data_IF_410281374691
#
_entry.id   IF_410281374691
#
_cell.length_a   1.000
_cell.length_b   1.000
_cell.length_c   1.000
_cell.angle_alpha   90.00
_cell.angle_beta   90.00
_cell.angle_gamma   90.00
#
_symmetry.space_group_name_H-M   'P 1'
#
loop_
_entity.id
_entity.type
_entity.pdbx_description
1 polymer ?
#
# COMPACT_ATOMS: atom_id res chain seq x y z
N UNK A 1 16.48 13.68 0.24
CA UNK A 1 16.06 13.85 -1.35
C UNK A 1 17.73 13.97 -2.10
N UNK A 2 17.60 13.31 -3.55
CA UNK A 2 18.78 13.67 -4.58
C UNK A 2 17.65 13.89 -5.65
N UNK A 3 18.96 14.46 -6.40
CA UNK A 3 18.34 15.00 -7.59
C UNK A 3 16.97 16.15 -7.43
N UNK A 4 16.40 15.89 -8.47
CA UNK A 4 15.09 17.51 -8.85
C UNK A 4 14.38 17.29 -7.81
N UNK A 5 14.10 16.37 -7.47
CA UNK A 5 13.18 16.45 -5.77
C UNK A 5 13.71 16.64 -4.97
N UNK A 6 15.21 16.68 -4.39
CA UNK A 6 15.81 17.50 -3.33
C UNK A 6 16.01 19.08 -3.51
N UNK A 7 16.15 19.47 -5.19
CA UNK A 7 16.29 20.74 -5.11
C UNK A 7 14.79 21.41 -4.91
N UNK A 8 13.94 20.95 -5.98
CA UNK A 8 12.63 21.40 -5.16
C UNK A 8 11.98 21.30 -3.59
N UNK A 9 12.39 20.46 -3.03
CA UNK A 9 12.31 20.17 -1.54
C UNK A 9 12.51 21.58 -0.94
N UNK A 10 14.26 21.80 -1.18
CA UNK A 10 15.06 22.56 -0.86
C UNK A 10 14.39 24.05 -0.72
N UNK A 11 13.72 24.14 -2.65
CA UNK A 11 13.33 25.73 -2.44
C UNK A 11 12.50 25.85 -2.26
N UNK A 12 10.99 25.09 -1.63
CA UNK A 12 10.02 25.37 -1.21
C UNK A 12 9.84 25.28 0.37
N UNK A 13 11.17 25.08 1.07
CA UNK A 13 11.57 24.94 2.58
C UNK A 13 12.22 26.28 2.99
N UNK A 14 13.36 26.83 1.59
CA UNK A 14 13.24 27.88 2.00
C UNK A 14 12.94 29.43 1.35
N UNK A 15 11.74 28.78 0.53
CA UNK A 15 11.13 30.38 0.14
C UNK A 15 11.10 31.67 0.65
N UNK A 16 10.85 31.65 1.76
CA UNK A 16 10.28 32.51 2.87
C UNK A 16 11.39 33.57 3.21
N UNK A 17 13.30 32.78 2.73
CA UNK A 17 13.97 32.88 3.53
C UNK A 17 15.08 33.98 2.06
N UNK A 18 15.41 35.09 2.95
CA UNK A 18 15.95 36.12 1.91
C UNK A 18 17.69 35.42 1.50
N UNK A 19 18.14 34.76 2.50
CA UNK A 19 19.35 34.41 2.72
C UNK A 19 19.89 33.23 1.80
N UNK A 20 19.11 32.45 0.94
CA UNK A 20 18.94 30.75 0.89
C UNK A 20 19.28 29.89 1.35
N UNK A 21 19.28 29.78 2.53
CA UNK A 21 20.12 29.11 3.45
C UNK A 21 18.72 28.01 4.38
N UNK A 22 19.41 26.84 4.49
CA UNK A 22 17.76 26.29 5.26
C UNK A 22 18.56 25.87 6.92
N UNK A 23 17.68 26.51 6.89
CA UNK A 23 17.41 26.10 8.80
C UNK A 23 16.90 24.98 9.58
N UNK A 24 17.12 24.76 10.81
CA UNK A 24 16.41 23.90 11.43
C UNK A 24 14.96 24.53 11.83
N UNK A 25 14.52 25.88 12.22
CA UNK A 25 13.17 25.95 12.14
C UNK A 25 12.19 26.09 10.58
N UNK A 26 13.16 25.98 9.42
CA UNK A 26 12.74 25.87 8.14
C UNK A 26 12.19 24.55 7.98
N UNK A 27 12.80 23.50 8.44
CA UNK A 27 12.42 22.01 8.16
C UNK A 27 11.31 21.84 9.26
N UNK A 28 11.55 22.30 10.51
CA UNK A 28 10.32 21.83 11.77
C UNK A 28 8.63 22.57 11.05
N UNK A 29 8.96 23.62 10.58
CA UNK A 29 7.72 24.21 10.03
C UNK A 29 7.32 23.33 9.13
N UNK A 30 7.85 23.09 8.13
CA UNK A 30 7.55 22.12 6.49
C UNK A 30 7.18 20.78 7.35
N UNK A 31 7.95 20.28 8.23
CA UNK A 31 7.13 19.23 8.73
C UNK A 31 6.42 18.81 9.69
N UNK A 32 5.57 20.14 10.57
CA UNK A 32 4.33 20.79 10.66
C UNK A 32 3.25 20.77 10.10
N UNK A 33 3.89 21.35 9.49
CA UNK A 33 2.31 21.84 7.93
C UNK A 33 2.62 20.36 7.67
N UNK A 34 3.28 19.33 7.19
CA UNK A 34 2.73 17.57 6.79
C UNK A 34 2.03 16.86 7.49
N UNK A 35 2.29 17.01 9.48
CA UNK A 35 2.37 16.25 10.19
C UNK A 35 0.80 16.52 10.63
N UNK A 36 0.66 17.92 10.92
CA UNK A 36 -0.43 18.39 11.28
C UNK A 36 -1.42 19.74 10.58
N UNK A 37 -0.56 19.64 9.76
CA UNK A 37 -1.93 20.66 8.70
C UNK A 37 -3.04 20.11 8.52
N UNK A 38 -3.91 20.85 7.83
CA UNK A 38 -5.08 20.46 6.93
C UNK A 38 -5.08 19.48 6.00
N UNK A 39 -5.93 18.79 5.45
CA UNK A 39 -5.68 17.92 4.17
C UNK A 39 -5.69 19.01 3.55
N UNK A 40 -6.19 19.65 2.96
CA UNK A 40 -5.84 20.53 1.37
C UNK A 40 -4.64 21.52 2.36
N UNK A 41 -4.13 21.94 3.28
CA UNK A 41 -2.15 22.33 2.99
C UNK A 41 -1.75 21.20 2.92
N UNK A 42 -1.52 19.41 3.21
CA UNK A 42 -0.97 18.95 3.17
C UNK A 42 -1.09 18.71 1.66
N UNK A 43 -1.94 18.16 0.94
CA UNK A 43 -1.97 18.03 -0.76
C UNK A 43 -1.42 19.50 -1.25
N UNK A 44 -1.59 20.40 -0.81
CA UNK A 44 -1.25 21.52 -1.84
C UNK A 44 0.37 21.32 -1.23
N UNK A 45 1.16 21.06 -0.46
CA UNK A 45 2.83 21.20 -0.08
C UNK A 45 2.50 20.32 -1.14
N UNK A 46 2.18 18.63 -1.07
CA UNK A 46 2.51 17.69 -2.25
C UNK A 46 2.52 18.20 -3.74
N UNK A 47 1.69 18.66 -4.05
CA UNK A 47 1.42 19.83 -5.42
C UNK A 47 2.39 20.01 -5.73
N UNK A 48 2.86 21.19 -5.03
CA UNK A 48 4.28 22.19 -5.01
C UNK A 48 5.40 21.59 -4.90
N UNK A 49 5.49 19.93 -4.06
CA UNK A 49 6.74 19.37 -4.11
C UNK A 49 7.09 18.41 -5.73
N UNK A 50 6.20 17.99 -6.46
CA UNK A 50 5.77 17.40 -7.38
C UNK A 50 5.91 18.61 -8.67
N UNK A 51 5.43 19.76 -8.46
CA UNK A 51 6.31 20.84 -9.89
C UNK A 51 7.41 20.58 -9.71
N UNK A 52 8.27 20.21 -9.95
CA UNK A 52 9.74 19.82 -10.26
C UNK A 52 9.89 21.58 -11.07
N UNK A 53 9.82 22.30 -12.08
CA UNK A 53 9.94 23.29 -12.47
C UNK A 53 9.48 24.91 -11.88
N UNK A 54 8.80 24.57 -10.80
CA UNK A 54 8.18 26.01 -10.47
C UNK A 54 7.13 26.48 -10.92
N UNK A 55 6.97 26.19 -12.19
CA UNK A 55 5.73 27.17 -13.12
C UNK A 55 4.22 26.88 -12.40
N UNK A 56 3.96 26.56 -11.33
CA UNK A 56 2.65 26.19 -10.74
C UNK A 56 1.71 25.19 -11.37
N UNK A 57 2.58 24.12 -11.98
CA UNK A 57 1.61 23.46 -13.30
C UNK A 57 1.90 22.02 -12.47
N UNK A 58 1.02 21.16 -12.63
CA UNK A 58 1.46 19.55 -12.64
C UNK A 58 1.69 19.01 -13.83
N UNK A 59 2.77 18.73 -14.82
CA UNK A 59 2.47 18.08 -15.82
C UNK A 59 2.86 16.25 -15.84
N UNK A 60 2.52 16.09 -16.72
CA UNK A 60 3.11 14.74 -17.19
C UNK A 60 4.34 14.61 -16.61
N UNK A 61 5.48 15.01 -17.11
CA UNK A 61 6.72 14.79 -17.26
C UNK A 61 7.15 15.21 -15.47
N UNK A 62 6.82 16.57 -15.16
CA UNK A 62 6.71 15.98 -13.54
C UNK A 62 6.59 15.33 -12.71
N UNK A 63 5.34 15.00 -13.18
CA UNK A 63 4.95 13.43 -12.02
C UNK A 63 6.04 12.01 -12.77
N UNK A 64 6.15 11.82 -14.28
CA UNK A 64 7.65 10.88 -14.36
C UNK A 64 8.71 11.31 -13.75
N UNK A 65 9.19 12.53 -13.70
CA UNK A 65 10.03 12.16 -13.02
C UNK A 65 10.99 12.13 -11.77
N UNK A 66 9.71 12.67 -10.90
CA UNK A 66 9.12 12.14 -9.12
C UNK A 66 8.88 10.89 -9.24
N UNK A 67 8.14 10.16 -9.76
CA UNK A 67 8.08 8.83 -9.94
C UNK A 67 9.74 8.20 -9.91
N UNK A 68 9.84 8.50 -11.00
CA UNK A 68 11.89 7.72 -11.44
C UNK A 68 12.45 8.46 -10.42
N UNK A 69 12.38 9.15 -9.26
CA UNK A 69 12.86 9.35 -8.24
C UNK A 69 12.82 8.50 -7.12
N UNK A 70 11.48 8.68 -7.50
CA UNK A 70 11.24 7.87 -5.95
C UNK A 70 11.43 6.20 -6.18
N UNK A 71 10.89 5.75 -7.29
CA UNK A 71 11.62 4.25 -7.83
C UNK A 71 13.23 4.00 -7.40
N UNK A 72 13.54 4.88 -7.99
CA UNK A 72 15.37 4.48 -7.68
C UNK A 72 15.63 4.90 -6.30
N UNK A 73 14.77 5.79 -5.73
CA UNK A 73 15.39 6.02 -4.24
C UNK A 73 15.07 4.85 -3.48
N UNK A 74 13.76 4.01 -3.83
CA UNK A 74 13.62 2.67 -2.41
C UNK A 74 13.76 1.30 -3.32
N UNK A 75 14.67 1.59 -4.82
CA UNK A 75 14.60 -0.31 -5.08
C UNK A 75 16.05 -0.07 -5.36
N UNK A 76 17.08 1.49 -5.32
CA UNK A 76 18.47 0.98 -5.97
C UNK A 76 19.08 0.74 -5.19
N UNK A 77 18.85 -0.41 -3.72
CA UNK A 77 19.50 -0.99 -2.92
C UNK A 77 20.00 -2.73 -3.37
N UNK A 78 18.96 -2.86 -4.34
CA UNK A 78 19.61 -4.90 -4.78
C UNK A 78 20.22 -4.35 -6.00
N UNK A 79 21.43 -5.58 -5.74
CA UNK A 79 21.98 -6.38 -6.73
C UNK A 79 21.63 -6.70 -7.88
N UNK A 80 21.21 -5.89 -8.80
CA UNK A 80 20.38 -6.61 -10.13
C UNK A 80 20.59 -5.76 -11.11
N UNK A 81 21.16 -6.02 -12.40
CA UNK A 81 21.23 -5.76 -13.59
C UNK A 81 19.55 -5.86 -14.01
N UNK A 82 18.55 -6.19 -14.12
CA UNK A 82 17.58 -6.71 -14.23
C UNK A 82 16.00 -5.83 -13.85
N UNK A 83 16.65 -4.87 -12.97
CA UNK A 83 15.88 -4.10 -12.59
C UNK A 83 15.97 -2.49 -13.15
N UNK A 84 16.48 -2.41 -13.87
CA UNK A 84 16.89 -1.01 -14.75
C UNK A 84 15.59 -0.81 -15.61
N UNK A 85 15.57 -2.12 -16.58
CA UNK A 85 14.60 -2.55 -18.03
C UNK A 85 13.15 -2.17 -17.14
N UNK A 86 12.45 -2.63 -16.13
CA UNK A 86 11.12 -2.33 -16.16
C UNK A 86 10.84 -1.50 -15.06
N UNK A 87 11.82 -0.59 -14.94
CA UNK A 87 11.15 0.84 -13.58
C UNK A 87 10.43 1.85 -14.97
N UNK A 88 10.37 2.05 -16.11
CA UNK A 88 9.71 3.17 -17.01
C UNK A 88 8.34 2.47 -17.48
N UNK A 89 8.26 0.74 -17.36
CA UNK A 89 6.79 0.60 -17.40
C UNK A 89 5.98 0.42 -15.55
N UNK A 90 6.89 0.39 -14.60
CA UNK A 90 6.12 0.69 -13.43
C UNK A 90 5.75 2.07 -13.43
N UNK A 91 6.83 2.86 -13.72
CA UNK A 91 6.32 4.56 -13.73
C UNK A 91 5.03 4.36 -14.65
N UNK A 92 4.60 4.26 -16.27
CA UNK A 92 3.93 4.19 -16.30
C UNK A 92 2.66 3.50 -16.12
N UNK A 93 2.55 2.11 -15.11
CA UNK A 93 1.38 1.50 -14.31
C UNK A 93 0.85 2.42 -13.32
N UNK A 94 1.41 3.47 -12.78
CA UNK A 94 1.19 4.39 -11.29
C UNK A 94 0.95 5.79 -12.17
N UNK A 95 1.37 6.61 -13.59
CA UNK A 95 0.75 7.34 -14.25
C UNK A 95 -0.77 7.02 -14.84
N UNK A 96 -0.82 5.80 -15.10
CA UNK A 96 -2.16 5.61 -15.89
C UNK A 96 -3.42 5.25 -14.37
N UNK A 97 -2.83 5.47 -13.58
CA UNK A 97 -4.17 6.14 -12.47
C UNK A 97 -4.68 7.23 -12.43
N UNK A 98 -3.85 8.68 -13.32
CA UNK A 98 -3.99 9.46 -12.93
C UNK A 98 -4.93 9.98 -14.83
N UNK A 99 -5.69 11.27 -14.65
CA UNK A 99 -6.27 11.76 -15.64
C UNK A 99 -5.93 11.97 -17.40
N UNK A 100 -4.67 12.01 -17.10
CA UNK A 100 -3.52 12.08 -18.58
C UNK A 100 -3.77 11.04 -19.29
N UNK A 101 -4.51 9.80 -18.63
CA UNK A 101 -4.89 8.57 -19.55
C UNK A 101 -5.96 8.66 -20.60
N UNK A 102 -7.04 10.22 -20.16
CA UNK A 102 -8.28 10.45 -20.97
C UNK A 102 -7.80 11.30 -22.64
N UNK A 103 -7.47 10.69 -23.28
CA UNK A 103 -7.33 11.20 -24.67
C UNK A 103 -8.51 11.63 -25.12
N UNK A 104 -8.47 13.31 -25.24
CA UNK A 104 -9.69 13.80 -25.80
C UNK A 104 -9.00 14.76 -26.98
N UNK A 105 -7.85 14.09 -27.33
CA UNK A 105 -7.60 14.39 -28.67
C UNK A 105 -6.52 15.68 -29.22
N UNK A 106 -6.23 16.31 -28.50
CA UNK A 106 -5.50 18.08 -28.92
C UNK A 106 -4.37 17.58 -27.63
N UNK A 107 -3.23 18.13 -28.40
CA UNK A 107 -1.76 18.54 -28.10
C UNK A 107 -1.50 19.22 -27.24
N UNK A 108 -2.66 19.91 -26.73
CA UNK A 108 -2.38 20.62 -25.28
C UNK A 108 -1.55 19.93 -24.44
N UNK A 109 -0.09 20.48 -23.49
CA UNK A 109 0.07 19.98 -22.11
C UNK A 109 -0.71 19.84 -21.58
N UNK A 110 -1.11 18.45 -21.11
CA UNK A 110 -1.90 17.85 -20.07
C UNK A 110 -1.47 17.63 -18.67
N UNK A 111 -2.02 19.20 -18.32
CA UNK A 111 -1.55 19.31 -17.15
C UNK A 111 -3.02 18.33 -15.84
N UNK A 112 -2.25 18.16 -14.12
CA UNK A 112 -3.53 17.81 -13.69
C UNK A 112 -3.68 19.05 -12.77
N UNK A 113 -4.93 19.27 -12.76
CA UNK A 113 -5.35 20.35 -12.03
C UNK A 113 -5.34 19.75 -10.31
N UNK A 114 -5.44 21.02 -9.28
CA UNK A 114 -5.35 20.42 -7.79
C UNK A 114 -6.02 19.75 -7.48
N UNK A 115 -7.62 19.32 -7.94
CA UNK A 115 -8.57 18.13 -7.63
C UNK A 115 -8.69 17.20 -8.61
N UNK A 116 -7.88 16.88 -9.80
CA UNK A 116 -7.39 15.26 -10.22
C UNK A 116 -6.00 15.02 -9.16
N UNK A 117 -5.42 15.87 -8.97
CA UNK A 117 -3.69 15.86 -8.50
C UNK A 117 -4.16 15.22 -6.53
N UNK A 118 -5.58 15.55 -6.03
CA UNK A 118 -5.88 15.44 -4.63
C UNK A 118 -6.86 13.72 -4.98
N UNK A 119 -7.41 13.76 -6.42
CA UNK A 119 -7.96 12.14 -6.64
C UNK A 119 -6.90 11.35 -6.88
N UNK A 120 -5.78 11.38 -8.05
CA UNK A 120 -4.71 10.74 -8.26
C UNK A 120 -3.75 10.07 -6.64
N UNK A 121 -3.51 11.63 -5.97
CA UNK A 121 -2.67 11.11 -5.01
C UNK A 121 -3.52 10.03 -3.65
N UNK A 122 -5.03 10.33 -3.54
CA UNK A 122 -5.42 9.34 -2.84
C UNK A 122 -5.42 7.80 -3.53
N UNK A 123 -5.29 7.79 -4.79
CA UNK A 123 -5.40 6.13 -5.59
C UNK A 123 -3.81 5.90 -5.09
N UNK A 124 -2.75 6.79 -4.85
CA UNK A 124 -1.34 6.00 -5.12
C UNK A 124 -0.39 6.26 -3.45
N UNK A 125 -1.17 6.04 -2.21
CA UNK A 125 -0.67 6.58 -0.89
C UNK A 125 0.52 6.24 -0.81
N UNK A 126 1.31 5.38 -1.23
CA UNK A 126 2.71 5.08 -1.40
C UNK A 126 3.68 6.26 -1.45
N UNK A 127 3.40 6.80 -2.50
CA UNK A 127 3.83 8.48 -3.58
C UNK A 127 3.34 9.52 -2.03
N UNK A 128 2.59 9.55 -1.67
CA UNK A 128 2.51 10.36 -0.41
C UNK A 128 3.34 10.14 0.69
N UNK A 129 3.05 8.95 1.22
CA UNK A 129 3.84 8.43 2.40
C UNK A 129 4.86 8.61 2.26
N UNK A 130 5.83 8.19 0.71
CA UNK A 130 7.09 8.53 0.24
C UNK A 130 7.85 10.08 0.24
N UNK A 131 7.07 10.95 -0.18
CA UNK A 131 7.10 12.60 -0.07
C UNK A 131 7.32 13.01 1.34
N UNK A 132 6.03 12.46 2.41
CA UNK A 132 6.05 12.92 3.40
C UNK A 132 7.03 12.33 4.27
N UNK A 133 7.82 11.16 4.29
CA UNK A 133 8.93 10.72 4.82
C UNK A 133 10.64 11.39 4.47
N UNK A 134 10.31 12.48 3.50
CA UNK A 134 11.59 12.78 3.43
C UNK A 134 11.52 14.44 4.44
N UNK A 135 10.83 15.14 5.07
CA UNK A 135 11.00 15.56 6.11
C UNK A 135 11.21 14.60 7.09
N UNK A 136 11.94 13.72 7.50
CA UNK A 136 12.00 13.07 8.81
C UNK A 136 13.26 12.60 8.24
N UNK A 137 14.23 12.51 9.84
CA UNK A 137 15.41 12.21 9.66
C UNK A 137 15.73 11.07 9.34
N UNK A 138 16.98 10.66 8.47
CA UNK A 138 17.44 9.56 7.29
C UNK A 138 17.79 8.55 8.85
N UNK A 139 16.64 7.77 9.09
CA UNK A 139 16.42 6.51 10.22
C UNK A 139 16.30 5.33 9.38
N UNK A 140 16.80 4.01 9.60
CA UNK A 140 16.70 3.03 9.12
C UNK A 140 15.14 2.46 8.84
N UNK A 141 14.49 3.55 9.58
CA UNK A 141 12.90 3.03 9.82
C UNK A 141 11.55 4.08 8.71
N UNK A 142 12.25 4.57 7.52
CA UNK A 142 11.35 5.45 6.99
C UNK A 142 10.54 5.22 6.46
N UNK A 143 9.26 4.88 6.75
CA UNK A 143 7.95 4.74 6.81
C UNK A 143 7.84 4.81 4.79
N UNK A 144 8.42 5.39 4.51
CA UNK A 144 7.88 5.84 2.99
C UNK A 144 8.48 4.43 2.05
N UNK A 145 9.80 4.34 2.48
CA UNK A 145 10.74 3.50 2.15
C UNK A 145 11.03 2.29 2.21
N UNK A 146 9.93 1.90 3.40
CA UNK A 146 9.53 0.47 3.77
C UNK A 146 9.09 -0.33 2.70
N UNK A 147 9.66 -1.66 1.77
CA UNK A 147 8.60 -2.72 1.07
C UNK A 147 8.71 -3.85 2.32
N UNK A 148 7.80 -4.52 2.10
CA UNK A 148 8.13 -5.70 2.71
C UNK A 148 8.63 -6.57 2.38
N UNK A 149 9.42 -7.50 3.22
CA UNK A 149 10.09 -8.75 2.38
C UNK A 149 9.17 -10.07 2.04
N UNK A 150 9.08 -9.88 0.91
CA UNK A 150 8.38 -11.67 0.34
C UNK A 150 9.41 -12.87 0.44
N UNK A 151 8.30 -13.54 1.37
CA UNK A 151 8.49 -14.79 1.92
C UNK A 151 7.64 -15.62 0.78
N UNK A 152 8.47 -16.83 0.06
CA UNK A 152 7.70 -17.54 -0.42
C UNK A 152 8.14 -19.11 -1.05
N UNK A 153 7.99 -20.16 -1.20
CA UNK A 153 8.52 -20.87 -1.67
C UNK A 153 9.45 -21.37 -3.01
N UNK A 154 10.50 -22.00 -2.82
CA UNK A 154 11.65 -21.80 -3.86
C UNK A 154 11.37 -22.19 -5.00
N UNK A 155 10.15 -23.16 -4.59
CA UNK A 155 9.88 -23.56 -6.27
C UNK A 155 9.00 -23.12 -6.96
N UNK A 156 8.61 -21.81 -6.53
CA UNK A 156 8.24 -20.51 -7.63
C UNK A 156 9.45 -19.39 -7.55
N UNK A 157 9.83 -19.13 -9.22
CA UNK A 157 10.60 -18.12 -9.14
C UNK A 157 10.08 -16.94 -9.29
N UNK A 158 10.88 -16.02 -8.87
CA UNK A 158 10.34 -14.30 -8.51
C UNK A 158 9.56 -14.23 -9.94
N UNK A 159 9.76 -14.36 -10.73
CA UNK A 159 9.14 -14.14 -11.80
C UNK A 159 8.06 -14.28 -12.28
N UNK A 160 7.51 -15.52 -11.17
CA UNK A 160 6.07 -16.45 -11.73
C UNK A 160 5.33 -16.00 -10.17
N UNK A 161 5.40 -14.73 -10.17
CA UNK A 161 4.82 -14.08 -8.80
C UNK A 161 4.14 -12.98 -9.33
N UNK A 162 2.86 -12.76 -9.40
CA UNK A 162 2.07 -11.85 -9.45
C UNK A 162 2.73 -10.23 -8.28
N UNK A 163 2.94 -10.67 -7.29
CA UNK A 163 3.04 -9.66 -6.14
C UNK A 163 4.48 -9.52 -6.71
N UNK A 164 4.99 -8.22 -6.89
CA UNK A 164 6.74 -7.74 -7.08
C UNK A 164 6.45 -6.51 -5.87
N UNK A 165 7.96 -6.39 -6.08
CA UNK A 165 8.43 -5.26 -4.72
C UNK A 165 7.96 -3.96 -5.30
N UNK A 166 7.24 -3.52 -5.87
CA UNK A 166 6.68 -2.39 -6.79
C UNK A 166 5.50 -2.41 -5.83
N UNK A 167 4.68 -3.51 -6.50
CA UNK A 167 3.19 -3.22 -6.01
C UNK A 167 3.38 -3.98 -4.72
N UNK A 168 3.79 -4.37 -3.59
CA UNK A 168 3.96 -4.68 -1.95
C UNK A 168 4.33 -3.29 -1.90
N UNK A 169 5.22 -2.34 -2.42
CA UNK A 169 5.54 -1.34 -1.72
C UNK A 169 4.12 -0.03 -1.73
N UNK A 170 3.72 -0.21 -2.65
CA UNK A 170 2.23 0.41 -3.67
C UNK A 170 1.33 0.06 -2.64
N UNK A 171 0.98 -1.00 -1.93
CA UNK A 171 -0.10 -1.61 -1.45
C UNK A 171 0.14 -1.23 0.41
N UNK A 172 1.72 -0.97 0.06
CA UNK A 172 2.20 -0.81 1.76
C UNK A 172 1.99 0.64 1.99
N UNK A 173 1.40 1.67 0.91
CA UNK A 173 0.93 2.83 0.90
C UNK A 173 0.16 2.78 2.08
N UNK A 174 -1.21 1.84 2.00
CA UNK A 174 -2.09 1.81 2.59
C UNK A 174 -1.98 1.68 4.27
N UNK A 175 -1.14 0.51 4.55
CA UNK A 175 -0.72 0.03 5.52
C UNK A 175 -0.24 0.91 6.67
N UNK A 176 -0.21 -0.01 8.24
CA UNK A 176 0.85 0.78 9.38
C UNK A 176 2.02 -0.04 9.40
N UNK A 177 3.17 0.99 9.44
CA UNK A 177 4.62 -0.07 9.86
C UNK A 177 5.19 -1.14 9.73
N UNK A 178 4.05 -1.71 10.73
CA UNK A 178 4.29 -2.76 11.86
C UNK A 178 3.45 -4.50 11.08
N UNK A 179 2.70 -3.67 9.32
CA UNK A 179 2.02 -4.62 8.82
C UNK A 179 3.22 -4.30 7.78
N UNK A 180 4.41 -3.69 7.92
CA UNK A 180 5.29 -4.19 6.42
C UNK A 180 6.77 -4.79 6.45
N UNK A 181 6.48 -5.29 7.36
CA UNK A 181 8.06 -6.25 8.00
C UNK A 181 8.04 -7.63 7.05
N UNK A 182 6.93 -8.40 6.97
CA UNK A 182 7.24 -9.42 6.06
C UNK A 182 5.85 -9.67 5.59
N UNK A 183 5.76 -10.59 4.26
CA UNK A 183 4.80 -10.94 3.79
C UNK A 183 4.87 -12.26 3.09
N UNK A 184 4.32 -13.25 3.36
CA UNK A 184 4.20 -14.66 3.20
C UNK A 184 3.44 -15.32 2.37
N UNK A 185 3.96 -15.77 1.27
CA UNK A 185 2.97 -16.57 0.43
C UNK A 185 2.43 -18.07 1.17
N UNK A 186 0.75 -17.95 1.15
CA UNK A 186 0.29 -19.03 1.33
C UNK A 186 -0.18 -20.04 0.57
N UNK A 187 -0.84 -19.39 -0.62
CA UNK A 187 -1.44 -20.00 -1.37
C UNK A 187 -1.03 -19.36 -3.06
N UNK A 188 -1.08 -20.09 -4.56
CA UNK A 188 -0.18 -19.89 -5.67
C UNK A 188 -1.04 -20.69 -6.30
N UNK A 189 -1.85 -20.50 -7.34
CA UNK A 189 -2.79 -21.27 -7.73
C UNK A 189 -1.92 -22.32 -9.23
N UNK A 190 -0.77 -22.19 -9.26
CA UNK A 190 0.01 -22.73 -10.59
C UNK A 190 0.83 -23.74 -9.52
N UNK A 191 0.74 -23.50 -8.14
CA UNK A 191 1.52 -24.90 -7.44
C UNK A 191 0.55 -25.87 -7.23
N UNK A 192 -0.60 -25.04 -6.17
CA UNK A 192 -1.50 -25.79 -5.27
C UNK A 192 -2.79 -25.98 -6.16
N UNK A 193 -2.95 -25.71 -7.37
CA UNK A 193 -4.38 -25.91 -8.45
C UNK A 193 -5.00 -24.76 -8.37
N UNK A 194 -6.09 -24.60 -9.28
CA UNK A 194 -7.46 -23.80 -9.14
C UNK A 194 -8.34 -24.10 -8.14
N UNK A 195 -8.02 -24.27 -7.14
CA UNK A 195 -9.14 -24.95 -6.17
C UNK A 195 -8.90 -24.34 -4.84
N UNK A 196 -10.67 -23.86 -4.54
CA UNK A 196 -11.19 -23.51 -3.01
C UNK A 196 -11.36 -24.09 -2.17
N UNK A 197 -11.23 -25.29 -2.50
CA UNK A 197 -10.79 -26.19 -1.15
C UNK A 197 -9.30 -26.10 -0.62
N UNK A 198 -8.49 -26.27 -1.77
CA UNK A 198 -7.01 -26.29 -1.23
C UNK A 198 -7.01 -24.80 -0.93
N UNK A 199 -6.97 -23.94 -0.94
CA UNK A 199 -7.23 -22.03 -0.72
C UNK A 199 -7.39 -22.16 0.33
N UNK A 200 -8.35 -22.43 0.82
CA UNK A 200 -9.08 -22.60 2.25
C UNK A 200 -8.38 -23.03 2.86
N UNK A 201 -7.71 -24.40 2.94
CA UNK A 201 -7.13 -25.28 3.68
C UNK A 201 -5.52 -24.35 3.82
N UNK A 202 -5.14 -23.93 2.75
CA UNK A 202 -3.91 -22.70 2.76
C UNK A 202 -3.90 -22.09 4.01
N UNK A 203 -4.95 -21.19 4.09
CA UNK A 203 -5.74 -19.93 4.86
C UNK A 203 -6.37 -20.35 6.48
N UNK A 204 -6.87 -21.18 6.52
CA UNK A 204 -7.60 -22.00 7.23
C UNK A 204 -6.96 -21.53 8.97
N UNK A 205 -5.68 -21.65 9.03
CA UNK A 205 -4.97 -21.67 10.21
C UNK A 205 -4.27 -20.50 10.55
N UNK A 206 -4.67 -19.42 9.42
CA UNK A 206 -4.15 -18.18 9.63
C UNK A 206 -5.25 -16.99 10.06
N UNK A 207 -4.88 -16.37 11.00
CA UNK A 207 -6.24 -15.36 11.58
C UNK A 207 -5.11 -13.89 11.93
N UNK A 208 -4.42 -13.94 10.66
CA UNK A 208 -4.42 -12.58 10.43
C UNK A 208 -4.64 -11.72 8.71
N UNK A 209 -4.21 -10.82 8.66
CA UNK A 209 -4.84 -10.06 7.59
C UNK A 209 -3.81 -10.90 6.18
N UNK A 210 -4.89 -10.98 5.31
CA UNK A 210 -4.34 -11.41 3.66
C UNK A 210 -4.33 -10.21 2.74
N UNK A 211 -3.38 -10.70 1.73
CA UNK A 211 -3.93 -9.92 0.20
C UNK A 211 -4.36 -10.99 -0.43
N UNK A 212 -5.35 -10.81 -0.90
CA UNK A 212 -6.08 -11.83 -2.32
C UNK A 212 -5.92 -11.13 -3.69
N UNK A 213 -4.88 -11.64 -4.55
CA UNK A 213 -4.55 -11.44 -5.90
C UNK A 213 -5.00 -12.00 -6.78
N UNK A 214 -5.70 -11.44 -7.85
CA UNK A 214 -5.78 -12.48 -9.29
C UNK A 214 -5.43 -11.92 -9.98
N UNK A 215 -4.61 -12.20 -11.32
CA UNK A 215 -4.68 -12.04 -12.40
C UNK A 215 -5.70 -13.01 -13.45
N UNK A 216 -6.02 -12.24 -14.09
CA UNK A 216 -7.33 -12.78 -15.23
C UNK A 216 -6.66 -12.92 -16.61
N UNK A 217 -7.63 -13.69 -17.18
CA UNK A 217 -7.71 -13.69 -18.93
C UNK A 217 -7.66 -12.33 -19.47
N UNK A 218 -7.56 -11.48 -19.28
CA UNK A 218 -7.86 -10.27 -20.27
C UNK A 218 -6.05 -9.71 -19.56
N UNK A 219 -5.46 -10.00 -18.72
CA UNK A 219 -4.05 -9.69 -18.10
C UNK A 219 -4.30 -8.23 -17.30
N UNK A 220 -5.06 -8.36 -16.30
CA UNK A 220 -5.90 -7.31 -15.24
C UNK A 220 -4.91 -7.94 -14.29
N UNK A 221 -4.58 -7.56 -12.99
CA UNK A 221 -4.15 -7.36 -11.99
C UNK A 221 -4.71 -6.73 -10.47
N UNK A 222 -5.39 -7.37 -10.09
CA UNK A 222 -6.08 -7.02 -9.11
C UNK A 222 -6.51 -8.01 -8.04
N UNK A 223 -7.00 -7.11 -6.50
CA UNK A 223 -7.35 -7.80 -5.82
C UNK A 223 -7.86 -7.11 -4.36
N UNK A 224 -7.73 -7.76 -3.21
CA UNK A 224 -8.22 -7.07 -2.29
C UNK A 224 -7.67 -7.53 -0.43
N UNK A 225 -7.58 -6.49 0.37
CA UNK A 225 -6.61 -6.75 1.62
C UNK A 225 -7.50 -6.98 2.44
N UNK A 226 -8.05 -8.08 3.18
CA UNK A 226 -8.76 -8.92 3.70
C UNK A 226 -8.15 -8.49 5.28
N UNK A 227 -8.74 -7.74 6.24
CA UNK A 227 -8.62 -7.28 7.22
C UNK A 227 -8.58 -8.24 8.41
N UNK A 228 -9.75 -9.64 8.21
CA UNK A 228 -10.29 -10.12 8.97
C UNK A 228 -10.06 -11.63 8.48
N UNK A 229 -9.44 -13.05 9.33
CA UNK A 229 -9.68 -14.32 8.50
C UNK A 229 -10.59 -14.78 7.60
N UNK A 230 -10.56 -15.70 6.65
CA UNK A 230 -11.29 -16.68 5.87
C UNK A 230 -12.19 -17.57 6.31
N UNK A 231 -13.16 -16.70 7.06
CA UNK A 231 -13.96 -18.25 8.00
C UNK A 231 -15.55 -18.05 6.99
N UNK A 232 -15.97 -19.06 7.52
CA UNK A 232 -17.28 -19.20 6.92
C UNK A 232 -18.58 -18.20 7.42
N UNK A 233 -19.52 -17.62 6.53
CA UNK A 233 -20.03 -16.39 6.47
C UNK A 233 -21.32 -16.18 5.74
N UNK A 234 -22.53 -16.84 6.40
CA UNK A 234 -23.62 -16.49 5.09
C UNK A 234 -24.04 -14.83 4.93
N UNK A 235 -23.20 -13.48 5.39
CA UNK A 235 -23.35 -12.62 4.71
C UNK A 235 -21.98 -11.89 4.82
N UNK A 236 -22.02 -10.77 4.50
CA UNK A 236 -20.59 -9.80 4.20
C UNK A 236 -20.31 -9.59 5.86
N UNK A 237 -18.79 -9.85 6.05
CA UNK A 237 -18.09 -9.40 7.55
C UNK A 237 -17.17 -8.48 7.04
N UNK A 238 -15.77 -8.36 7.98
CA UNK A 238 -15.08 -7.72 7.84
C UNK A 238 -14.72 -6.15 8.97
N UNK A 239 -14.03 -5.43 8.77
CA UNK A 239 -13.86 -4.11 9.22
C UNK A 239 -13.50 -2.95 7.89
N UNK A 240 -12.92 -1.75 8.34
CA UNK A 240 -12.72 -0.68 7.52
C UNK A 240 -11.15 -0.65 7.11
N UNK A 241 -10.52 -1.47 7.63
CA UNK A 241 -9.52 -1.72 6.86
C UNK A 241 -9.41 -2.23 5.70
N UNK A 242 -10.32 -3.07 5.44
CA UNK A 242 -9.89 -3.91 4.20
C UNK A 242 -10.25 -2.76 3.30
N UNK A 243 -9.51 -3.03 2.38
CA UNK A 243 -9.50 -2.16 0.49
C UNK A 243 -9.51 -2.97 -0.74
N UNK A 244 -10.12 -2.86 -1.74
CA UNK A 244 -9.76 -3.23 -2.82
C UNK A 244 -8.54 -2.37 -3.92
N UNK A 245 -7.77 -3.20 -4.21
CA UNK A 245 -6.81 -2.37 -5.67
C UNK A 245 -6.62 -3.14 -6.45
N UNK A 246 -5.67 -2.23 -7.42
CA UNK A 246 -5.30 -2.72 -9.05
C UNK A 246 -4.42 -2.55 -9.03
N UNK A 247 -3.50 -3.15 -9.93
CA UNK A 247 -1.95 -3.35 -9.96
C UNK A 247 -1.82 -2.77 -10.85
N UNK A 248 -2.43 -3.78 -12.30
CA UNK A 248 -2.05 -3.75 -13.41
C UNK A 248 -3.41 -3.70 -14.09
N UNK A 249 -3.78 -2.95 -15.36
CA UNK A 249 -2.98 -1.97 -15.80
C UNK A 249 -2.27 -0.26 -15.28
N UNK A 250 -3.23 -0.53 -14.43
CA UNK A 250 -2.91 0.59 -13.50
C UNK A 250 -2.75 0.96 -11.97
N UNK A 251 -2.08 1.61 -10.99
CA UNK A 251 -1.79 0.86 -9.88
C UNK A 251 -2.64 1.77 -9.15
N UNK A 252 -3.72 1.52 -8.70
CA UNK A 252 -5.00 2.39 -7.72
C UNK A 252 -5.38 1.52 -6.50
N UNK A 253 -5.63 2.47 -5.49
CA UNK A 253 -6.32 1.71 -3.83
C UNK A 253 -7.63 2.05 -3.44
N UNK A 254 -8.49 1.53 -3.85
CA UNK A 254 -9.93 1.73 -2.98
C UNK A 254 -10.27 1.84 -1.57
N UNK A 255 -10.33 2.36 -0.97
CA UNK A 255 -9.99 2.39 0.66
C UNK A 255 -12.36 2.55 0.47
N UNK A 256 -12.11 1.98 1.81
CA UNK A 256 -13.84 1.97 2.06
C UNK A 256 -14.36 3.33 2.10
N UNK A 257 -15.30 3.73 1.73
CA UNK A 257 -16.58 4.83 1.63
C UNK A 257 -17.10 5.30 2.63
N UNK A 258 -17.42 4.42 3.58
CA UNK A 258 -18.41 4.02 4.70
C UNK A 258 -19.81 4.02 4.36
N UNK A 259 -20.21 4.19 2.94
CA UNK A 259 -21.44 4.15 2.32
C UNK A 259 -22.19 2.69 3.23
N UNK A 260 -21.53 1.55 3.26
CA UNK A 260 -22.05 0.67 3.77
C UNK A 260 -21.22 -0.60 4.34
N UNK A 261 -21.16 -1.71 5.44
CA UNK A 261 -20.52 -2.58 5.54
C UNK A 261 -20.29 -3.81 4.81
N UNK A 262 -20.30 -3.92 3.58
CA UNK A 262 -20.19 -4.87 2.44
C UNK A 262 -19.37 -5.36 2.58
N UNK A 263 -18.07 -5.41 3.44
CA UNK A 263 -16.36 -5.41 3.24
C UNK A 263 -15.43 -6.67 2.74
N UNK A 264 -16.02 -7.52 3.28
CA UNK A 264 -15.37 -8.99 2.77
C UNK A 264 -16.63 -10.19 2.90
N UNK A 265 -16.78 -11.37 2.03
CA UNK A 265 -17.48 -12.48 1.62
C UNK A 265 -16.59 -13.49 1.74
N UNK A 266 -16.99 -14.49 1.99
CA UNK A 266 -16.62 -15.78 2.34
C UNK A 266 -17.45 -16.92 2.69
N UNK A 267 -18.37 -17.41 1.88
CA UNK A 267 -19.41 -18.26 1.73
C UNK A 267 -19.35 -19.40 1.19
N UNK A 268 -19.19 -20.97 2.14
CA UNK A 268 -19.03 -22.00 1.81
C UNK A 268 -19.61 -23.35 1.92
N UNK A 269 -20.44 -23.89 1.06
CA UNK A 269 -21.46 -25.18 1.29
C UNK A 269 -22.25 -24.64 1.38
N UNK A 270 -23.21 -23.82 1.29
CA UNK A 270 -24.44 -22.73 1.14
C UNK A 270 -25.15 -23.55 0.67
N UNK A 271 -26.50 -24.42 0.69
CA UNK A 271 -27.06 -24.79 -0.40
C UNK A 271 -28.31 -23.92 -0.50
N UNK A 272 -28.23 -22.68 -0.07
CA UNK A 272 -29.23 -21.27 -0.70
C UNK A 272 -29.06 -20.71 -2.02
N UNK A 273 -29.43 -20.55 -2.77
CA UNK A 273 -28.74 -19.85 -4.42
C UNK A 273 -28.80 -18.09 -4.09
N UNK A 274 -29.70 -18.27 -2.90
CA UNK A 274 -29.30 -16.69 -2.18
C UNK A 274 -28.02 -16.36 -1.79
N UNK A 275 -27.29 -16.88 -1.79
CA UNK A 275 -25.81 -17.42 -0.93
C UNK A 275 -25.14 -17.73 -1.40
N UNK A 276 -24.34 -16.90 -2.74
CA UNK A 276 -22.96 -17.33 -3.58
C UNK A 276 -21.90 -17.79 -3.26
N UNK A 277 -21.65 -19.12 -3.36
CA UNK A 277 -20.24 -19.80 -2.64
C UNK A 277 -19.50 -19.02 -2.99
N UNK A 278 -18.16 -18.91 -2.48
CA UNK A 278 -17.20 -18.00 -3.38
C UNK A 278 -16.25 -17.02 -1.84
N UNK A 279 -15.66 -16.30 -2.75
CA UNK A 279 -14.78 -15.49 -1.82
C UNK A 279 -14.64 -13.72 -2.49
N UNK A 280 -14.80 -12.88 -1.64
CA UNK A 280 -15.33 -11.41 -2.48
C UNK A 280 -15.00 -10.37 -1.57
N UNK A 281 -15.10 -9.29 -2.20
CA UNK A 281 -15.28 -8.12 -1.46
C UNK A 281 -16.25 -6.93 -1.70
N UNK A 282 -16.82 -5.88 -1.15
CA UNK A 282 -17.25 -5.36 -1.77
C UNK A 282 -18.57 -5.22 -2.18
N UNK A 283 -19.50 -4.42 -2.74
CA UNK A 283 -20.88 -4.18 -3.27
C UNK A 283 -22.10 -5.08 -2.56
N UNK A 284 -22.97 -5.74 -3.24
CA UNK A 284 -23.88 -6.56 -2.91
C UNK A 284 -23.96 -7.82 -3.66
N UNK A 285 -24.73 -8.43 -3.07
CA UNK A 285 -24.79 -10.29 -3.54
C UNK A 285 -24.94 -9.93 -4.54
N UNK A 286 -24.25 -10.97 -5.64
CA UNK A 286 -24.55 -10.49 -6.89
C UNK A 286 -24.08 -9.69 -7.74
N UNK A 287 -23.52 -8.32 -7.06
CA UNK A 287 -23.35 -7.57 -7.58
C UNK A 287 -21.41 -6.82 -6.92
N UNK A 288 -20.89 -7.83 -6.53
CA UNK A 288 -19.71 -7.49 -5.64
C UNK A 288 -18.69 -6.97 -6.68
N UNK A 289 -17.61 -5.77 -5.80
CA UNK A 289 -16.93 -5.21 -5.93
C UNK A 289 -15.35 -5.95 -6.98
N UNK A 290 -15.48 -7.26 -5.96
CA UNK A 290 -14.60 -8.53 -6.80
C UNK A 290 -15.37 -9.63 -6.15
N UNK A 291 -15.54 -10.87 -6.49
CA UNK A 291 -15.92 -11.99 -6.54
C UNK A 291 -15.54 -13.25 -7.49
N UNK A 292 -14.76 -14.43 -6.92
CA UNK A 292 -14.51 -16.00 -7.50
C UNK A 292 -15.56 -17.15 -6.97
N UNK A 293 -15.99 -17.50 -7.86
CA UNK A 293 -16.95 -18.70 -7.23
C UNK A 293 -16.33 -19.86 -6.66
N UNK A 294 -16.66 -20.87 -5.72
CA UNK A 294 -16.36 -21.90 -5.14
C UNK A 294 -15.79 -22.85 -5.59
N UNK A 295 -15.74 -22.27 -7.45
CA UNK A 295 -14.91 -23.06 -8.66
C UNK A 295 -13.72 -22.54 -8.71
N UNK A 296 -13.52 -21.86 -8.92
CA UNK A 296 -12.13 -20.91 -8.90
C UNK A 296 -12.21 -20.44 -10.29
N UNK A 297 -12.94 -21.28 -11.28
CA UNK A 297 -13.47 -21.16 -12.70
C UNK A 297 -13.86 -19.84 -13.08
N UNK A 298 -14.57 -18.90 -12.39
CA UNK A 298 -15.11 -17.72 -12.63
C UNK A 298 -15.25 -16.54 -11.93
N UNK A 299 -15.37 -15.32 -12.00
CA UNK A 299 -15.86 -14.75 -11.37
C UNK A 299 -16.10 -13.47 -12.01
N UNK A 300 -16.28 -12.01 -11.57
CA UNK A 300 -17.06 -11.13 -11.42
C UNK A 300 -16.20 -9.94 -11.08
N UNK A 301 -16.09 -8.44 -11.19
CA UNK A 301 -16.00 -7.21 -10.79
C UNK A 301 -16.86 -6.22 -11.05
N UNK A 302 -17.66 -5.15 -10.63
CA UNK A 302 -18.16 -4.34 -11.00
C UNK A 302 -18.02 -3.56 -10.06
N UNK A 303 -18.80 -2.31 -10.39
CA UNK A 303 -18.31 -1.01 -9.99
C UNK A 303 -18.89 -0.81 -8.51
N UNK A 304 -18.56 -0.35 -7.30
CA UNK A 304 -18.36 -0.60 -6.18
C UNK A 304 -18.68 0.50 -5.36
N UNK A 305 -19.60 0.81 -4.82
CA UNK A 305 -19.97 1.81 -3.61
C UNK A 305 -19.33 1.52 -2.35
N UNK A 306 -19.20 0.62 -2.02
CA UNK A 306 -18.33 0.11 -0.72
C UNK A 306 -17.12 0.69 -0.72
N UNK A 307 -15.99 0.59 -1.45
CA UNK A 307 -14.93 1.01 -1.62
C UNK A 307 -14.74 2.18 -2.95
N UNK A 308 -15.93 2.61 -3.54
CA UNK A 308 -15.63 3.30 -4.44
C UNK A 308 -14.84 3.38 -5.87
N UNK A 309 -14.99 1.75 -5.53
CA UNK A 309 -14.04 0.89 -7.12
C UNK A 309 -14.76 1.18 -8.24
N UNK A 310 -14.19 1.36 -9.20
CA UNK A 310 -14.59 0.86 -10.75
C UNK A 310 -14.58 -0.50 -10.84
N UNK A 311 -15.01 -1.22 -11.89
CA UNK A 311 -14.56 -2.50 -12.57
C UNK A 311 -13.26 -2.56 -12.37
N UNK A 312 -12.56 -3.53 -11.55
CA UNK A 312 -11.21 -4.34 -11.40
C UNK A 312 -10.09 -4.23 -12.65
N UNK A 313 -11.08 -4.84 -14.41
CA UNK A 313 -10.83 -5.72 -15.13
C UNK A 313 -11.39 -4.75 -16.58
N UNK A 314 -11.05 -4.99 -17.86
CA UNK A 314 -11.61 -4.68 -18.44
C UNK A 314 -13.06 -5.04 -19.00
N UNK A 315 -13.54 -6.48 -18.13
CA UNK A 315 -14.77 -6.35 -18.48
C UNK A 315 -15.66 -6.93 -16.71
N UNK A 316 -16.84 -6.87 -16.79
CA UNK A 316 -17.01 -7.06 -15.77
C UNK A 316 -17.21 -8.89 -15.12
N UNK A 317 -17.44 -9.61 -16.22
CA UNK A 317 -16.99 -11.06 -15.83
C UNK A 317 -15.90 -11.67 -16.26
N UNK A 318 -14.93 -12.24 -15.15
CA UNK A 318 -13.87 -12.96 -15.43
C UNK A 318 -12.82 -13.99 -15.28
N UNK A 319 -12.39 -14.83 -15.82
CA UNK A 319 -11.72 -16.05 -15.54
C UNK A 319 -10.24 -15.85 -14.69
N UNK A 320 -10.43 -16.33 -13.87
CA UNK A 320 -9.16 -16.17 -13.30
C UNK A 320 -7.89 -16.92 -13.81
N UNK A 321 -6.60 -16.60 -14.01
CA UNK A 321 -5.34 -17.60 -14.25
C UNK A 321 -4.39 -17.96 -13.82
N UNK A 322 -3.96 -16.75 -12.79
CA UNK A 322 -3.10 -16.50 -11.29
C UNK A 322 -3.90 -16.11 -10.02
N UNK A 323 -4.23 -17.01 -9.09
CA UNK A 323 -4.50 -16.59 -7.68
C UNK A 323 -3.41 -16.81 -6.85
N UNK A 324 -2.81 -15.35 -5.82
CA UNK A 324 -2.34 -15.70 -4.75
C UNK A 324 -2.84 -15.32 -4.07
N UNK A 325 -2.17 -15.56 -2.66
CA UNK A 325 -2.75 -15.40 -1.20
C UNK A 325 -1.72 -14.93 -0.33
N UNK A 326 -1.59 -13.87 0.09
CA UNK A 326 -0.26 -13.40 0.83
C UNK A 326 -0.36 -13.23 2.12
N UNK A 327 -0.11 -14.12 3.58
CA UNK A 327 -0.12 -13.17 4.71
C UNK A 327 0.20 -12.21 5.29
N UNK A 328 -0.11 -10.92 5.29
CA UNK A 328 0.52 -9.72 6.35
C UNK A 328 1.55 -10.43 7.89
N UNK A 329 1.93 -10.51 8.16
CA UNK A 329 2.57 -10.81 9.50
C UNK A 329 2.75 -9.72 10.32
N UNK A 330 1.91 -9.14 11.12
CA UNK A 330 1.64 -8.11 11.79
C UNK A 330 2.61 -8.75 13.00
N UNK A 331 3.46 -7.84 13.40
CA UNK A 331 4.12 -8.22 15.18
C UNK A 331 3.83 -7.21 15.94
N UNK A 332 3.13 -7.89 17.02
CA UNK A 332 2.21 -7.19 17.88
C UNK A 332 3.19 -6.15 18.92
N UNK A 333 3.01 -5.51 19.62
CA UNK A 333 3.95 -4.58 20.51
C UNK A 333 4.44 -4.87 21.70
N UNK A 334 4.25 -6.87 21.82
CA UNK A 334 4.69 -6.91 22.78
C UNK A 334 6.27 -7.51 22.45
N UNK A 335 6.12 -8.07 20.97
CA UNK A 335 7.55 -8.52 20.61
C UNK A 335 8.16 -7.31 20.40
N UNK A 336 7.81 -6.30 19.77
CA UNK A 336 8.97 -5.25 20.04
C UNK A 336 9.77 -4.68 20.98
N UNK A 337 8.57 -5.24 22.51
CA UNK A 337 9.40 -5.19 23.82
C UNK A 337 10.55 -6.01 24.40
N UNK A 338 10.81 -7.30 23.62
CA UNK A 338 11.59 -8.21 24.02
C UNK A 338 12.97 -8.62 23.20
N UNK A 339 12.82 -7.55 21.89
CA UNK A 339 13.79 -7.01 21.19
C UNK A 339 14.72 -5.83 21.70
N UNK A 340 13.43 -4.62 22.21
CA UNK A 340 13.90 -3.77 22.17
C UNK A 340 13.98 -3.29 23.89
N UNK A 341 15.80 -3.55 23.86
CA UNK A 341 16.08 -2.74 25.34
C UNK A 341 16.29 -3.96 26.42
N UNK A 342 16.95 -4.95 26.76
CA UNK A 342 17.45 -5.86 27.92
C UNK A 342 17.81 -4.61 28.87
N UNK A 343 16.78 -4.09 29.86
CA UNK A 343 16.76 -3.18 30.89
C UNK A 343 16.87 -1.73 30.54
N UNK A 344 16.39 -1.26 31.58
CA UNK A 344 16.40 0.56 31.43
C UNK A 344 17.54 0.81 31.12
N UNK A 345 18.71 1.79 31.18
CA UNK A 345 19.64 2.86 31.23
C UNK A 345 20.57 2.16 32.52
N UNK A 346 19.18 2.55 33.35
CA UNK A 346 19.45 2.54 34.69
C UNK A 346 19.92 1.18 35.78
N UNK A 347 19.40 -0.32 34.79
CA UNK A 347 19.72 -1.37 34.94
C UNK A 347 20.73 -2.26 34.40
N UNK A 348 21.59 -1.52 33.61
CA UNK A 348 22.72 -1.65 32.51
C UNK A 348 24.09 -1.40 33.94
N UNK A 349 23.72 -1.03 35.19
CA UNK A 349 25.03 -0.30 35.93
C UNK A 349 24.37 -1.02 37.11
N UNK A 350 24.97 -2.00 38.07
CA UNK A 350 24.56 -2.76 39.03
C UNK A 350 25.01 -1.65 40.15
N UNK A 351 25.56 -0.68 39.82
CA UNK A 351 25.83 0.77 41.24
C UNK A 351 24.72 1.33 41.06
N UNK A 352 24.10 1.55 40.34
CA UNK A 352 23.15 2.59 39.78
C UNK A 352 21.81 1.73 40.61
N UNK A 353 21.52 0.49 40.17
CA UNK A 353 20.68 -0.07 41.16
C UNK A 353 20.57 -0.55 42.40
N UNK A 354 22.06 -0.42 43.13
CA UNK A 354 21.85 -0.69 44.26
C UNK A 354 21.85 0.68 45.15
N UNK A 355 22.16 2.21 44.22
CA UNK A 355 21.79 3.13 44.74
C UNK A 355 20.15 3.21 44.76
N UNK A 356 19.88 3.11 43.84
CA UNK A 356 17.69 3.31 44.51
C UNK A 356 17.56 1.85 45.06
N UNK A 357 18.12 1.34 45.51
CA UNK A 357 17.55 0.45 46.41
C UNK A 357 17.50 1.08 48.00
N UNK A 358 18.77 1.68 47.54
CA UNK A 358 19.26 2.44 49.20
C UNK A 358 18.59 3.68 49.28
N UNK A 359 17.48 4.14 48.20
CA UNK A 359 17.26 5.42 48.35
C UNK A 359 15.47 5.26 48.36
N UNK A 360 15.58 3.33 48.59
CA UNK A 360 14.16 3.65 48.32
C UNK A 360 12.97 3.67 47.40
N UNK A 361 13.28 3.89 46.47
CA UNK A 361 12.76 4.58 45.34
C UNK A 361 12.63 3.12 44.11
N UNK A 362 13.38 1.95 44.66
CA UNK A 362 13.09 0.93 43.41
C UNK A 362 12.20 -0.28 44.07
N UNK A 363 11.57 0.06 45.08
CA UNK A 363 10.31 -0.89 45.84
C UNK A 363 8.62 -0.55 45.74
N UNK A 364 8.68 1.12 44.72
CA UNK A 364 7.55 1.36 44.86
C UNK A 364 6.55 1.00 43.67
N UNK A 365 6.96 -0.23 43.08
CA UNK A 365 5.90 -1.12 41.96
C UNK A 365 5.35 -2.42 42.69
N UNK A 366 3.63 -2.12 43.06
CA UNK A 366 3.28 -2.84 43.32
C UNK A 366 2.14 -2.82 42.32
#
# INVERSE_FOLDING_TARGET
ARGVLGARLFDLVTQNRRDGRLGFEDLVIAKSLYEKGTRDEIEEFVYQLIDTNGDGIVDRSDLESVLLVIFESVFSHEDSVSASSSLPDMVNVFLGASTFAKDNGTDAEKCLSFEEFKSWSALVPSVRKFLGSLLTPPTKARSGFQVPQLVHDKNISDDGLLLKKEFAWHIGGALSSNELEEWKLLYHSTTSGLSFNTFLGSVANDEGPTLLIIKDGEGCIYGGYASQPWERHADFYGDMKSFLFQLYPKASLYKPTGANNNLQWCAVNFSSDSIPNGIGFGGRINHFGMFISANFDQGHTFACTTFGSPCLSKTSRMVPEVIECWRVVHRSPQQEKQEGVKGSVLERFKEDRNMLNMVGIANSSN
#
